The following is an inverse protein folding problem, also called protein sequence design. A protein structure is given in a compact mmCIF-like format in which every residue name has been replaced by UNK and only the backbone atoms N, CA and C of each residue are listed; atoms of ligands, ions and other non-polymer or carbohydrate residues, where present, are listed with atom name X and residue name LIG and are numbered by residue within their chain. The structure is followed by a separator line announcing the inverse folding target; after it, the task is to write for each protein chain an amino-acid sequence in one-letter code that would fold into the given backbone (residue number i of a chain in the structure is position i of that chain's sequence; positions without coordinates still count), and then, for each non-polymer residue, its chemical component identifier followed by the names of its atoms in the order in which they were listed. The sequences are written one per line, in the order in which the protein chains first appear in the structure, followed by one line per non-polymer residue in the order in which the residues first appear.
data_IF_563174322824
#
_entry.id   IF_563174322824
#
_cell.length_a   1.000
_cell.length_b   1.000
_cell.length_c   1.000
_cell.angle_alpha   90.00
_cell.angle_beta   90.00
_cell.angle_gamma   90.00
#
_symmetry.space_group_name_H-M   'P 1'
#
loop_
_entity.id
_entity.type
_entity.pdbx_description
1 polymer ?
#
# COMPACT_ATOMS: atom_id res chain seq x y z
N UNK A 1 16.45 9.83 -1.29
CA UNK A 1 16.21 11.10 -1.97
C UNK A 1 15.44 11.59 -1.13
N UNK A 2 15.24 13.09 -1.04
CA UNK A 2 14.38 14.10 -0.41
C UNK A 2 13.45 14.20 -1.38
N UNK A 3 11.87 13.68 -1.25
CA UNK A 3 11.02 13.48 -1.88
C UNK A 3 10.77 15.33 -2.17
N UNK A 4 10.83 15.97 -3.39
CA UNK A 4 10.55 17.21 -3.02
C UNK A 4 9.24 17.77 -4.05
N UNK A 5 8.34 18.86 -3.96
CA UNK A 5 7.65 19.19 -4.06
C UNK A 5 6.97 19.44 -5.64
N UNK A 6 8.20 18.92 -6.70
CA UNK A 6 8.05 18.75 -7.88
C UNK A 6 8.21 17.22 -8.38
N UNK A 7 7.56 16.24 -7.24
CA UNK A 7 7.83 15.14 -7.92
C UNK A 7 6.17 14.55 -7.31
N UNK A 8 5.54 15.23 -6.53
CA UNK A 8 3.79 15.38 -6.35
C UNK A 8 3.41 16.31 -7.33
N UNK A 9 2.13 15.32 -7.84
CA UNK A 9 1.20 16.45 -8.62
C UNK A 9 -0.08 16.68 -8.13
N UNK A 10 -0.61 17.37 -8.80
CA UNK A 10 -1.95 17.65 -8.64
C UNK A 10 -3.24 16.94 -9.87
N UNK A 11 -4.14 16.47 -9.46
CA UNK A 11 -5.13 16.17 -10.24
C UNK A 11 -5.92 17.12 -10.94
N UNK A 12 -5.62 17.58 -12.25
CA UNK A 12 -6.15 18.34 -12.56
C UNK A 12 -7.82 19.08 -12.67
N UNK A 13 -8.32 17.80 -12.54
CA UNK A 13 -9.74 17.88 -12.47
C UNK A 13 -10.56 17.14 -11.22
N UNK A 14 -11.98 17.25 -11.51
CA UNK A 14 -12.82 16.37 -10.50
C UNK A 14 -12.67 14.95 -11.39
N UNK A 15 -13.21 15.06 -12.65
CA UNK A 15 -12.92 13.58 -13.11
C UNK A 15 -11.78 12.76 -13.40
N UNK A 16 -10.59 13.52 -13.36
CA UNK A 16 -9.65 12.97 -13.35
C UNK A 16 -9.30 12.12 -11.74
N UNK A 17 -9.98 13.06 -10.76
CA UNK A 17 -10.38 12.66 -9.20
C UNK A 17 -10.55 11.55 -9.01
N UNK A 18 -12.15 11.48 -10.03
CA UNK A 18 -12.65 10.40 -9.99
C UNK A 18 -12.21 9.17 -10.47
N UNK A 19 -11.55 9.67 -11.70
CA UNK A 19 -11.27 8.49 -12.23
C UNK A 19 -9.86 7.75 -12.03
N UNK A 20 -9.38 8.21 -10.99
CA UNK A 20 -7.95 7.78 -10.71
C UNK A 20 -7.97 7.15 -9.51
N UNK A 21 -9.34 7.16 -8.26
CA UNK A 21 -9.59 6.38 -7.20
C UNK A 21 -10.77 5.68 -7.98
N UNK A 22 -11.18 5.50 -8.65
CA UNK A 22 -11.84 4.30 -9.75
C UNK A 22 -10.49 3.00 -9.93
N UNK A 23 -9.55 3.57 -10.54
CA UNK A 23 -8.21 2.73 -11.34
C UNK A 23 -7.67 2.09 -10.08
N UNK A 24 -7.31 3.16 -8.62
CA UNK A 24 -6.34 2.58 -7.75
C UNK A 24 -7.26 1.56 -7.21
N UNK A 25 -8.25 1.85 -6.92
CA UNK A 25 -9.67 0.69 -6.00
C UNK A 25 -9.83 -0.84 -6.82
N UNK A 26 -9.80 -0.61 -7.78
CA UNK A 26 -9.96 -1.49 -9.03
C UNK A 26 -8.81 -2.70 -9.19
N UNK A 27 -8.09 -1.97 -9.46
CA UNK A 27 -6.40 -2.63 -9.95
C UNK A 27 -5.59 -3.46 -8.41
N UNK A 28 -6.13 -2.60 -7.15
CA UNK A 28 -5.63 -3.43 -5.65
C UNK A 28 -6.89 -4.23 -5.28
N UNK A 29 -8.05 -4.59 -6.00
CA UNK A 29 -8.63 -5.76 -5.99
C UNK A 29 -8.73 -6.93 -6.45
N UNK A 30 -8.10 -6.33 -7.87
CA UNK A 30 -7.62 -7.32 -8.64
C UNK A 30 -6.39 -7.73 -8.36
N UNK A 31 -5.23 -7.29 -7.99
CA UNK A 31 -4.15 -7.58 -7.56
C UNK A 31 -4.42 -8.54 -6.10
N UNK A 32 -5.41 -8.51 -4.87
CA UNK A 32 -5.50 -9.00 -4.02
C UNK A 32 -5.68 -10.36 -4.73
N UNK A 33 -6.62 -10.58 -5.68
CA UNK A 33 -7.70 -12.23 -5.81
C UNK A 33 -6.27 -12.97 -6.68
N UNK A 34 -5.42 -11.44 -7.36
CA UNK A 34 -4.43 -12.38 -8.81
C UNK A 34 -3.42 -12.99 -7.87
N UNK A 35 -2.85 -12.40 -6.61
CA UNK A 35 -2.10 -12.93 -5.42
C UNK A 35 -2.14 -14.20 -4.47
N UNK A 36 -3.86 -14.24 -4.44
CA UNK A 36 -4.32 -15.38 -4.07
C UNK A 36 -4.57 -16.35 -5.09
N UNK A 37 -4.86 -16.24 -5.91
CA UNK A 37 -4.97 -17.35 -7.45
C UNK A 37 -3.71 -18.20 -8.05
N UNK A 38 -2.72 -16.73 -7.92
CA UNK A 38 -1.12 -17.38 -8.19
C UNK A 38 -0.42 -18.10 -7.24
N UNK A 39 -0.79 -18.11 -5.55
CA UNK A 39 0.00 -18.70 -4.61
C UNK A 39 0.91 -17.75 -4.13
N UNK A 40 1.26 -16.52 -4.53
CA UNK A 40 2.47 -15.89 -4.30
C UNK A 40 2.56 -15.71 -2.74
N UNK A 41 1.48 -15.90 -2.26
CA UNK A 41 1.61 -15.87 -0.13
C UNK A 41 1.01 -17.02 -0.25
N UNK A 42 1.56 -17.39 1.25
CA UNK A 42 0.70 -18.79 1.85
C UNK A 42 -0.85 -18.37 2.07
N UNK A 43 -1.49 -19.56 2.39
CA UNK A 43 -2.77 -18.77 2.73
C UNK A 43 -2.98 -17.95 4.58
N UNK A 44 -1.89 -18.04 5.29
CA UNK A 44 -1.72 -16.98 6.13
C UNK A 44 -1.25 -15.53 5.91
N UNK A 45 -0.53 -15.49 5.01
CA UNK A 45 0.11 -14.84 4.42
C UNK A 45 -0.92 -13.53 3.77
N UNK A 46 -1.52 -14.42 3.12
CA UNK A 46 -2.85 -13.93 1.89
C UNK A 46 -3.81 -13.20 3.07
N UNK A 47 -4.17 -13.71 3.93
CA UNK A 47 -4.99 -12.92 5.01
C UNK A 47 -4.30 -11.81 5.39
N UNK A 48 -3.52 -11.53 5.81
CA UNK A 48 -2.47 -10.37 6.23
C UNK A 48 -2.38 -9.32 5.23
N UNK A 49 -2.05 -9.70 3.95
CA UNK A 49 -1.96 -9.16 2.84
C UNK A 49 -3.16 -8.46 2.28
N UNK A 50 -4.63 -8.93 2.39
CA UNK A 50 -5.45 -8.19 2.45
C UNK A 50 -5.80 -7.63 3.33
N UNK A 51 -5.60 -7.53 4.15
CA UNK A 51 -5.68 -6.47 5.61
C UNK A 51 -5.36 -5.32 5.47
N UNK A 52 -3.86 -5.27 4.75
CA UNK A 52 -2.89 -4.07 4.55
C UNK A 52 -3.66 -3.35 3.25
N UNK A 53 -3.65 -4.22 2.30
CA UNK A 53 -4.66 -3.61 1.29
C UNK A 53 -5.62 -2.81 1.67
N UNK A 54 -6.78 -3.55 1.99
CA UNK A 54 -8.37 -2.92 2.99
C UNK A 54 -7.84 -1.84 3.59
N UNK A 55 -6.55 -1.81 4.53
CA UNK A 55 -6.60 -0.51 5.23
C UNK A 55 -5.83 0.69 4.31
N UNK A 56 -5.33 0.71 2.73
CA UNK A 56 -4.91 1.35 1.80
C UNK A 56 -6.13 2.04 1.30
N UNK A 57 -7.03 1.37 0.73
CA UNK A 57 -8.27 0.79 0.48
C UNK A 57 -8.84 2.00 0.86
N UNK A 58 -8.91 1.78 2.16
CA UNK A 58 -9.84 2.61 3.35
C UNK A 58 -9.22 4.11 3.44
N UNK A 59 -8.28 4.39 3.60
CA UNK A 59 -7.15 5.16 3.55
C UNK A 59 -7.36 6.25 2.42
N UNK A 60 -7.30 5.85 0.95
CA UNK A 60 -7.33 6.26 -0.25
C UNK A 60 -8.75 6.90 -0.57
N UNK A 61 -10.01 5.82 -0.27
CA UNK A 61 -11.40 6.11 0.23
C UNK A 61 -12.16 7.57 0.97
N UNK A 62 -11.18 7.58 1.91
CA UNK A 62 -11.24 8.71 3.30
C UNK A 62 -10.95 10.20 2.31
N UNK A 63 -9.40 9.84 1.52
CA UNK A 63 -9.48 10.96 0.73
C UNK A 63 -10.14 11.42 -0.51
N UNK A 64 -10.71 10.09 -1.32
CA UNK A 64 -11.86 10.85 -1.92
C UNK A 64 -13.22 11.39 -1.83
N UNK A 65 -13.40 11.26 -0.25
CA UNK A 65 -14.62 11.82 0.72
C UNK A 65 -13.87 13.52 0.81
N UNK A 66 -12.67 13.77 1.35
CA UNK A 66 -12.40 14.65 1.82
C UNK A 66 -12.21 15.87 0.73
N UNK A 67 -11.30 15.40 -0.34
CA UNK A 67 -11.16 15.95 -1.52
C UNK A 67 -12.29 16.43 -2.53
N UNK A 68 -13.24 15.80 -2.47
CA UNK A 68 -13.66 15.58 -3.84
C UNK A 68 -14.88 16.93 -4.10
N UNK A 69 -14.75 17.47 -3.44
CA UNK A 69 -15.51 18.98 -3.31
C UNK A 69 -15.11 20.24 -2.32
N UNK A 70 -14.02 19.89 -2.16
CA UNK A 70 -12.99 20.89 -1.87
C UNK A 70 -12.18 21.53 -2.86
N UNK A 71 -12.47 23.10 -3.00
CA UNK A 71 -12.19 24.21 -3.63
C UNK A 71 -10.50 24.61 -3.32
N UNK A 72 -10.29 24.70 -2.03
CA UNK A 72 -8.85 25.00 -1.91
C UNK A 72 -7.83 24.20 -2.01
N UNK A 73 -8.13 23.17 -1.59
CA UNK A 73 -7.25 21.98 -1.44
C UNK A 73 -7.56 20.73 -2.51
N UNK A 74 -6.39 20.47 -2.90
CA UNK A 74 -6.13 19.25 -3.71
C UNK A 74 -5.59 18.01 -3.18
N UNK A 75 -5.70 16.54 -3.68
CA UNK A 75 -5.32 15.46 -3.31
C UNK A 75 -3.77 15.09 -3.73
N UNK A 76 -2.54 15.44 -3.50
CA UNK A 76 -1.63 14.90 -4.08
C UNK A 76 -0.90 13.11 -4.69
N UNK A 77 -0.86 13.09 -5.63
CA UNK A 77 -0.50 11.74 -5.86
C UNK A 77 1.04 12.16 -6.64
N UNK A 78 2.05 10.66 -6.53
CA UNK A 78 3.13 10.76 -6.75
C UNK A 78 2.55 10.31 -8.00
N UNK A 79 3.40 11.45 -8.63
CA UNK A 79 3.22 10.40 -10.30
C UNK A 79 4.69 10.07 -10.80
N UNK A 80 5.54 9.81 -10.03
CA UNK A 80 6.95 9.17 -10.31
C UNK A 80 6.66 7.43 -10.05
N UNK A 81 7.62 6.94 -9.77
CA UNK A 81 7.96 5.39 -9.92
C UNK A 81 6.88 5.00 -8.42
N UNK A 82 5.80 5.06 -8.04
CA UNK A 82 4.65 4.94 -7.16
C UNK A 82 3.15 4.71 -7.95
N UNK A 83 2.68 5.75 -8.58
CA UNK A 83 1.18 5.55 -8.77
C UNK A 83 0.58 5.68 -7.71
N UNK A 84 0.31 5.99 -6.39
CA UNK A 84 -0.07 6.00 -5.25
C UNK A 84 -0.35 7.81 -4.70
N UNK A 85 -1.19 7.63 -3.73
CA UNK A 85 -1.03 9.18 -3.37
C UNK A 85 0.16 9.26 -2.28
N UNK A 86 0.48 10.70 -1.82
CA UNK A 86 1.60 11.25 -1.81
C UNK A 86 1.48 10.72 0.06
N UNK A 87 2.49 10.22 0.45
CA UNK A 87 2.31 9.48 1.98
C UNK A 87 1.87 11.07 2.91
N UNK A 88 2.57 11.95 2.33
CA UNK A 88 2.01 13.34 3.10
C UNK A 88 0.63 13.42 3.72
N UNK A 89 -0.34 13.14 2.66
CA UNK A 89 -1.68 12.82 2.42
C UNK A 89 -2.10 11.84 3.57
N UNK A 90 -1.76 10.79 3.82
CA UNK A 90 -2.17 9.77 4.62
C UNK A 90 -1.36 10.24 6.10
N UNK A 91 -0.78 11.33 6.31
CA UNK A 91 -0.36 12.13 7.17
C UNK A 91 -1.04 13.03 7.78
N UNK A 92 -1.53 13.87 6.65
CA UNK A 92 -2.51 15.11 6.64
C UNK A 92 -3.86 14.61 7.05
N UNK A 93 -4.47 13.30 6.80
CA UNK A 93 -5.64 12.63 6.73
C UNK A 93 -5.80 11.93 8.10
N UNK A 94 -4.76 11.66 9.07
CA UNK A 94 -4.82 10.81 10.69
C UNK A 94 -4.72 12.40 11.01
N UNK A 95 -3.86 13.18 10.81
CA UNK A 95 -4.03 14.85 12.02
C UNK A 95 -5.61 15.86 12.01
N UNK A 96 -5.80 15.60 10.51
CA UNK A 96 -7.07 15.83 10.48
C UNK A 96 -8.17 15.25 11.36
N UNK A 97 -8.61 14.21 11.42
CA UNK A 97 -9.32 13.74 12.61
C UNK A 97 -9.33 13.29 13.11
N UNK A 98 -7.82 13.34 13.68
CA UNK A 98 -7.59 13.75 15.53
C UNK A 98 -7.98 14.88 15.74
N UNK A 99 -8.66 15.95 15.07
CA UNK A 99 -9.31 17.54 15.25
C UNK A 99 -10.86 17.44 15.10
N UNK A 100 -11.23 16.12 14.77
CA UNK A 100 -12.60 15.89 14.42
C UNK A 100 -13.90 16.46 15.53
N UNK A 101 -13.98 16.36 16.85
CA UNK A 101 -14.52 16.93 17.76
C UNK A 101 -14.63 18.57 18.06
N UNK A 102 -13.76 18.82 17.41
CA UNK A 102 -13.57 20.46 17.34
C UNK A 102 -14.59 20.72 16.31
N UNK A 103 -14.70 20.14 15.05
CA UNK A 103 -15.47 20.48 13.56
C UNK A 103 -16.84 20.03 14.03
N UNK A 104 -17.16 18.81 14.56
CA UNK A 104 -18.62 18.23 14.23
C UNK A 104 -19.53 18.84 14.80
N UNK A 105 -18.69 19.64 16.27
CA UNK A 105 -19.88 20.73 16.87
C UNK A 105 -20.33 21.73 16.45
N UNK A 106 -19.91 22.11 15.18
CA UNK A 106 -19.68 23.50 14.07
C UNK A 106 -20.45 22.76 12.93
N UNK A 107 -20.98 21.52 12.53
CA UNK A 107 -21.68 21.17 11.15
C UNK A 107 -23.29 20.64 11.68
N UNK A 108 -24.04 21.32 10.52
CA UNK A 108 -25.43 21.20 10.45
C UNK A 108 -25.53 19.79 10.90
N UNK A 109 -27.15 19.36 11.61
CA UNK A 109 -27.08 17.60 11.54
C UNK A 109 -27.81 17.22 10.30
N UNK A 110 -26.99 16.32 9.91
CA UNK A 110 -27.67 15.52 8.49
C UNK A 110 -28.70 15.29 7.83
N UNK A 111 -29.49 15.53 9.00
CA UNK A 111 -31.36 15.02 8.71
C UNK A 111 -31.66 16.47 7.93
N UNK A 112 -31.04 17.73 8.85
CA UNK A 112 -31.00 19.47 8.33
C UNK A 112 -30.68 19.28 6.44
N UNK A 113 -29.70 19.04 6.47
CA UNK A 113 -28.95 18.83 4.82
C UNK A 113 -29.87 18.10 3.57
N UNK A 114 -30.09 17.09 4.30
CA UNK A 114 -31.12 16.04 3.72
C UNK A 114 -32.36 16.24 3.25
N UNK A 115 -33.20 16.73 4.10
CA UNK A 115 -34.05 17.93 3.74
C UNK A 115 -34.19 19.18 2.96
N UNK A 116 -32.93 19.89 3.53
CA UNK A 116 -32.78 21.05 2.41
C UNK A 116 -32.28 20.49 1.09
N UNK A 117 -31.80 19.44 0.40
CA UNK A 117 -31.49 18.63 -0.58
C UNK A 117 -32.54 18.52 -1.35
N UNK A 118 -33.90 17.65 -0.46
CA UNK A 118 -34.59 17.34 -1.14
C UNK A 118 -35.89 18.36 -1.49
N UNK A 119 -36.04 19.51 -0.91
CA UNK A 119 -36.56 20.38 -1.23
C UNK A 119 -35.81 21.51 -2.20
N UNK A 120 -34.20 21.28 -2.52
CA UNK A 120 -33.54 21.78 -3.72
C UNK A 120 -34.07 20.93 -4.78
N UNK A 121 -33.83 19.81 -4.50
CA UNK A 121 -33.84 18.62 -6.00
C UNK A 121 -35.75 18.63 -6.76
N UNK A 122 -36.59 18.59 -5.52
CA UNK A 122 -37.73 18.10 -5.88
C UNK A 122 -38.86 19.49 -5.96
N UNK A 123 -38.70 20.43 -5.44
CA UNK A 123 -39.53 21.67 -5.34
C UNK A 123 -38.76 22.63 -6.24
N UNK A 124 -37.57 23.26 -5.86
CA UNK A 124 -37.17 23.66 -7.06
C UNK A 124 -36.53 23.27 -7.84
N UNK A 125 -36.43 22.38 -8.16
CA UNK A 125 -36.06 21.66 -9.22
C UNK A 125 -34.16 21.90 -10.03
N UNK A 126 -33.99 22.74 -9.07
CA UNK A 126 -32.16 22.96 -9.69
C UNK A 126 -31.19 22.25 -8.66
N UNK A 127 -29.99 22.40 -9.13
CA UNK A 127 -28.74 21.60 -8.54
C UNK A 127 -28.45 21.88 -7.74
N UNK A 128 -27.81 20.98 -6.62
CA UNK A 128 -27.21 21.63 -5.52
C UNK A 128 -25.91 22.40 -5.16
N UNK A 129 -25.73 23.24 -4.83
CA UNK A 129 -24.71 24.29 -5.06
C UNK A 129 -23.34 23.81 -4.43
N UNK A 130 -22.27 23.75 -4.78
CA UNK A 130 -21.13 23.67 -4.41
C UNK A 130 -20.67 23.69 -2.56
N UNK A 131 -20.96 24.20 -2.89
CA UNK A 131 -20.79 24.89 -0.97
C UNK A 131 -21.36 23.86 0.19
N UNK A 132 -22.40 23.52 -0.34
CA UNK A 132 -23.76 23.02 0.25
C UNK A 132 -22.94 21.29 0.06
N UNK A 133 -22.44 20.46 -1.18
CA UNK A 133 -21.62 19.41 -1.43
C UNK A 133 -20.57 19.34 -0.51
N UNK A 134 -19.77 20.47 -0.82
CA UNK A 134 -18.77 20.27 0.65
C UNK A 134 -19.19 20.42 1.81
N UNK A 135 -19.98 21.19 2.26
CA UNK A 135 -20.37 21.03 3.50
C UNK A 135 -20.93 19.52 3.82
N UNK A 136 -21.88 19.19 2.90
CA UNK A 136 -22.36 17.54 2.99
C UNK A 136 -21.39 16.20 2.86
N UNK A 137 -20.11 16.67 2.15
CA UNK A 137 -18.79 15.58 2.18
C UNK A 137 -18.20 16.00 3.85
N UNK A 138 -18.09 17.35 3.91
CA UNK A 138 -17.57 17.40 5.39
C UNK A 138 -17.96 16.70 6.40
N UNK A 139 -19.40 16.68 6.77
CA UNK A 139 -20.08 16.17 7.72
C UNK A 139 -19.84 14.28 6.78
N UNK A 140 -20.09 13.71 5.87
CA UNK A 140 -19.82 12.60 6.08
C UNK A 140 -18.33 12.04 6.42
N UNK A 141 -16.99 12.84 5.95
CA UNK A 141 -16.05 12.69 6.39
C UNK A 141 -15.94 12.56 7.58
N UNK A 142 -16.16 13.36 8.51
CA UNK A 142 -15.52 13.33 9.89
C UNK A 142 -16.86 12.56 10.76
N UNK A 143 -17.67 12.28 10.10
CA UNK A 143 -18.43 11.11 10.66
C UNK A 143 -18.65 9.73 10.37
N UNK A 144 -17.97 9.42 9.42
CA UNK A 144 -17.71 8.13 9.22
C UNK A 144 -16.89 7.53 8.94
N UNK A 145 -15.59 8.38 8.35
CA UNK A 145 -14.12 7.67 8.50
C UNK A 145 -13.88 7.79 10.18
N UNK A 146 -13.12 6.77 10.23
CA UNK A 146 -12.58 6.27 11.55
C UNK A 146 -10.83 6.38 11.55
N UNK A 147 -10.33 7.03 11.91
CA UNK A 147 -9.00 8.00 12.73
C UNK A 147 -8.27 6.36 12.58
N UNK A 148 -8.51 5.48 13.01
CA UNK A 148 -7.80 4.36 13.37
C UNK A 148 -7.77 3.14 12.24
N UNK A 149 -8.15 3.76 11.26
CA UNK A 149 -8.29 2.83 9.85
C UNK A 149 -7.13 3.26 8.68
N UNK A 150 -6.99 4.76 9.42
CA UNK A 150 -6.42 5.31 8.19
C UNK A 150 -4.81 4.69 8.27
N UNK A 151 -4.07 4.19 7.21
CA UNK A 151 -2.80 3.44 6.74
C UNK A 151 -1.68 4.42 7.55
N UNK A 152 -1.21 4.08 8.47
CA UNK A 152 -0.22 5.35 8.99
C UNK A 152 1.57 4.22 8.44
N UNK A 153 2.61 5.33 8.83
CA UNK A 153 3.50 5.24 7.90
C UNK A 153 4.44 3.55 8.43
N UNK A 154 3.81 2.95 9.54
CA UNK A 154 4.06 1.68 9.98
C UNK A 154 2.82 0.99 10.46
N UNK A 155 2.19 0.11 9.91
CA UNK A 155 1.27 -1.01 10.81
C UNK A 155 1.32 -2.02 10.89
N UNK A 156 1.27 -2.27 12.92
CA UNK A 156 1.86 -3.88 12.75
C UNK A 156 0.73 -4.75 12.44
N UNK A 157 0.89 -5.58 12.51
CA UNK A 157 0.19 -7.11 12.20
C UNK A 157 0.01 -7.63 13.19
N UNK A 158 -0.79 -9.14 12.74
CA UNK A 158 -0.66 -9.87 14.23
C UNK A 158 0.69 -10.89 14.33
N UNK A 159 0.71 -11.30 15.24
CA UNK A 159 1.61 -12.53 16.19
C UNK A 159 0.73 -13.33 15.74
N UNK A 160 1.25 -14.63 15.21
CA UNK A 160 0.51 -15.96 14.94
C UNK A 160 1.20 -17.12 14.75
N UNK A 161 0.47 -18.09 15.59
CA UNK A 161 1.24 -19.41 15.39
C UNK A 161 1.24 -19.89 13.48
N UNK A 162 2.89 -20.26 13.02
CA UNK A 162 2.86 -20.35 11.62
C UNK A 162 2.06 -21.83 11.76
N UNK A 163 1.26 -21.94 10.26
CA UNK A 163 1.12 -23.39 9.71
C UNK A 163 1.86 -23.38 8.92
N UNK A 164 3.30 -22.87 8.46
CA UNK A 164 4.45 -23.80 7.72
C UNK A 164 5.38 -23.87 8.77
N UNK A 165 5.17 -24.90 9.47
CA UNK A 165 6.41 -25.16 10.92
C UNK A 165 7.55 -25.28 10.07
N UNK A 166 7.98 -25.92 8.58
CA UNK A 166 9.03 -25.55 8.53
C UNK A 166 9.80 -24.24 8.33
N UNK A 167 9.12 -23.35 8.10
CA UNK A 167 9.70 -21.85 8.36
C UNK A 167 9.72 -21.22 9.56
N UNK A 168 8.92 -21.92 10.07
CA UNK A 168 9.66 -21.69 11.91
C UNK A 168 7.89 -21.76 12.46
N UNK A 169 8.35 -21.26 13.88
CA UNK A 169 7.22 -21.57 14.79
C UNK A 169 6.14 -20.62 15.12
N UNK A 170 6.71 -19.53 14.34
CA UNK A 170 5.70 -18.08 14.74
C UNK A 170 5.75 -17.58 13.21
N UNK A 171 5.05 -16.73 13.37
CA UNK A 171 4.60 -15.46 11.94
C UNK A 171 4.19 -14.29 12.53
N UNK A 172 4.76 -12.84 12.47
CA UNK A 172 4.67 -11.52 12.53
C UNK A 172 4.71 -11.21 11.06
N UNK A 173 3.50 -10.10 10.65
CA UNK A 173 3.29 -9.44 9.95
C UNK A 173 3.61 -7.99 10.51
N UNK A 174 4.16 -7.14 9.32
CA UNK A 174 3.90 -5.69 9.35
C UNK A 174 3.90 -5.04 7.97
N UNK A 175 3.11 -3.85 7.99
CA UNK A 175 3.47 -2.95 6.78
C UNK A 175 3.97 -1.53 6.98
N UNK A 176 4.35 -0.82 5.65
CA UNK A 176 4.67 0.54 6.25
C UNK A 176 4.88 0.90 4.63
N UNK A 177 4.57 2.16 4.56
CA UNK A 177 4.55 3.22 3.71
C UNK A 177 6.03 3.90 3.31
N UNK A 178 6.52 3.56 2.18
CA UNK A 178 8.07 4.20 2.16
C UNK A 178 8.20 5.71 1.83
N UNK A 179 8.44 6.26 2.04
CA UNK A 179 8.61 7.50 2.42
C UNK A 179 9.17 8.55 0.65
N UNK A 180 10.39 7.65 0.66
CA UNK A 180 11.05 7.50 -0.67
C UNK A 180 10.56 7.03 -2.17
N UNK A 181 9.92 6.16 -1.86
CA UNK A 181 9.72 5.12 -3.20
C UNK A 181 7.92 5.77 -3.21
N UNK A 182 7.17 6.35 -2.25
CA UNK A 182 6.07 6.22 -2.05
C UNK A 182 4.66 5.46 -2.24
N UNK A 183 5.52 4.04 -1.61
CA UNK A 183 5.01 2.99 -2.33
C UNK A 183 4.43 2.33 -0.80
N UNK A 184 3.80 1.41 -0.51
CA UNK A 184 3.40 0.40 0.80
C UNK A 184 4.39 -0.76 0.42
N UNK A 185 4.61 -1.34 1.22
CA UNK A 185 5.40 -2.48 1.17
C UNK A 185 4.87 -3.53 2.66
N UNK A 186 4.72 -4.42 2.19
CA UNK A 186 4.22 -5.76 3.20
C UNK A 186 5.32 -6.58 3.50
N UNK A 187 5.39 -6.78 4.48
CA UNK A 187 6.47 -7.86 5.33
C UNK A 187 6.21 -9.32 5.95
N UNK A 188 7.06 -9.95 6.15
CA UNK A 188 6.30 -11.46 7.07
C UNK A 188 7.31 -11.93 7.49
N UNK A 189 7.83 -11.39 8.57
CA UNK A 189 8.99 -12.68 9.05
C UNK A 189 8.54 -13.98 10.22
N UNK A 190 8.82 -15.28 10.12
CA UNK A 190 8.84 -16.52 10.27
C UNK A 190 10.17 -16.58 11.64
N UNK A 191 10.35 -16.91 12.61
CA UNK A 191 10.79 -17.16 13.43
C UNK A 191 10.68 -18.59 14.66
N UNK A 192 11.76 -18.84 15.33
CA UNK A 192 11.71 -19.86 16.31
C UNK A 192 11.96 -18.93 17.20
N UNK A 193 11.35 -19.30 18.38
CA UNK A 193 11.36 -18.56 19.79
C UNK A 193 11.79 -20.06 20.86
N UNK A 194 12.68 -19.03 21.69
CA UNK A 194 13.61 -20.38 22.59
C UNK A 194 13.10 -19.58 24.04
N UNK A 195 12.10 -18.69 24.76
CA UNK A 195 11.72 -18.25 25.55
C UNK A 195 10.45 -19.22 25.47
N UNK A 196 9.66 -18.91 27.26
CA UNK A 196 8.73 -19.27 27.82
C UNK A 196 7.32 -19.25 27.02
N UNK A 197 7.17 -17.95 26.87
CA UNK A 197 6.02 -17.49 26.49
C UNK A 197 5.97 -16.39 24.99
N UNK A 198 5.85 -16.25 24.02
CA UNK A 198 6.02 -15.23 22.81
C UNK A 198 5.29 -14.60 22.96
N UNK A 199 4.01 -14.70 23.81
CA UNK A 199 2.82 -13.26 23.75
C UNK A 199 3.51 -12.37 24.95
N UNK A 200 4.19 -12.36 26.00
CA UNK A 200 5.16 -12.00 26.85
C UNK A 200 6.20 -10.90 26.23
N UNK A 201 6.51 -11.47 25.02
CA UNK A 201 7.80 -10.68 24.33
C UNK A 201 7.21 -9.74 23.29
N UNK A 202 5.51 -9.96 23.09
CA UNK A 202 5.05 -9.57 21.61
C UNK A 202 5.03 -8.28 21.47
N UNK A 203 5.14 -7.34 22.82
CA UNK A 203 4.93 -5.91 22.47
C UNK A 203 6.88 -5.50 22.17
N UNK A 204 7.79 -5.89 22.86
CA UNK A 204 8.76 -5.92 22.72
C UNK A 204 9.01 -6.14 21.14
N UNK A 205 8.74 -7.57 20.76
CA UNK A 205 9.11 -7.76 19.11
C UNK A 205 8.45 -6.52 18.51
N UNK A 206 7.05 -5.76 18.21
CA UNK A 206 6.42 -4.96 17.43
C UNK A 206 7.22 -3.38 17.75
N UNK A 207 7.75 -3.62 19.47
CA UNK A 207 8.53 -1.85 19.19
C UNK A 207 10.35 -1.98 18.57
N UNK A 208 10.52 -3.42 18.32
CA UNK A 208 11.86 -3.73 17.88
C UNK A 208 11.92 -3.50 16.47
N UNK A 209 10.32 -4.16 15.46
CA UNK A 209 10.13 -3.69 14.15
C UNK A 209 9.71 -2.45 13.53
N UNK A 210 8.91 -2.04 14.38
CA UNK A 210 8.76 -0.34 14.06
C UNK A 210 10.17 0.09 13.97
N UNK A 211 11.24 0.03 14.76
CA UNK A 211 12.34 1.32 15.12
C UNK A 211 13.20 0.47 13.94
N UNK A 212 13.17 -0.96 13.31
CA UNK A 212 14.33 -1.19 12.27
C UNK A 212 13.62 -1.43 10.72
N UNK A 213 12.63 -1.73 10.81
CA UNK A 213 11.28 -2.35 9.38
C UNK A 213 10.47 -1.17 9.10
N UNK A 214 10.67 0.11 9.24
CA UNK A 214 9.89 1.13 8.66
C UNK A 214 9.93 2.16 7.55
N UNK A 215 11.19 1.20 6.74
CA UNK A 215 11.56 1.75 5.61
C UNK A 215 11.75 0.69 4.20
N UNK A 216 12.21 1.38 3.21
CA UNK A 216 12.81 0.49 2.40
C UNK A 216 14.69 0.27 2.63
N UNK A 217 14.95 -0.46 2.94
CA UNK A 217 16.36 -0.82 3.19
C UNK A 217 16.85 -2.78 2.37
N UNK A 218 18.11 -2.68 2.50
CA UNK A 218 18.71 -3.94 2.10
C UNK A 218 17.73 -4.97 3.43
N UNK A 219 17.11 -6.20 2.87
CA UNK A 219 16.75 -7.13 3.72
C UNK A 219 17.63 -7.76 4.76
N UNK A 220 18.91 -8.09 4.43
CA UNK A 220 19.91 -8.35 5.22
C UNK A 220 20.16 -7.23 6.65
N UNK A 221 20.10 -6.32 6.66
CA UNK A 221 20.17 -5.29 7.58
C UNK A 221 19.00 -5.12 8.33
N UNK A 222 17.90 -5.19 7.75
CA UNK A 222 16.92 -5.80 8.45
C UNK A 222 16.55 -6.82 9.71
N UNK A 223 16.74 -7.47 8.58
CA UNK A 223 16.79 -8.92 9.68
C UNK A 223 18.15 -9.20 10.71
N UNK A 224 18.99 -8.76 10.36
CA UNK A 224 20.09 -8.38 11.22
C UNK A 224 19.69 -7.68 12.34
N UNK A 225 19.30 -6.31 12.38
CA UNK A 225 18.60 -5.31 13.14
C UNK A 225 17.55 -5.82 14.17
N UNK A 226 16.59 -6.87 13.24
CA UNK A 226 15.47 -7.49 14.38
C UNK A 226 16.23 -8.79 15.36
N UNK A 227 17.00 -9.61 14.37
CA UNK A 227 17.41 -10.84 15.13
C UNK A 227 18.81 -10.05 16.63
N UNK A 228 19.40 -9.08 16.06
CA UNK A 228 20.43 -8.82 17.48
C UNK A 228 19.52 -7.89 18.53
N UNK A 229 18.22 -7.64 18.44
CA UNK A 229 17.52 -6.85 19.52
C UNK A 229 16.51 -7.71 20.66
N UNK A 230 16.23 -8.92 19.74
CA UNK A 230 15.39 -10.28 21.02
C UNK A 230 16.13 -11.18 20.70
N UNK A 231 17.02 -11.76 22.08
CA UNK A 231 17.86 -12.77 22.21
C UNK A 231 17.12 -13.42 22.16
N UNK A 232 15.45 -14.40 22.35
CA UNK A 232 15.34 -15.54 22.38
C UNK A 232 14.36 -15.74 20.88
N UNK A 233 14.29 -14.53 19.94
CA UNK A 233 13.75 -14.59 19.01
C UNK A 233 14.90 -14.62 17.74
N UNK A 234 14.71 -15.69 17.55
CA UNK A 234 15.14 -16.68 15.68
C UNK A 234 15.20 -16.33 14.33
N UNK A 235 14.56 -15.64 13.75
CA UNK A 235 14.15 -15.13 12.56
C UNK A 235 14.61 -16.25 11.69
N UNK A 236 14.24 -17.10 10.42
CA UNK A 236 14.64 -18.10 9.67
C UNK A 236 13.90 -18.20 8.64
N UNK A 237 13.00 -17.12 8.23
CA UNK A 237 12.70 -16.85 6.81
C UNK A 237 11.99 -15.03 6.75
N UNK A 238 12.43 -14.19 5.88
CA UNK A 238 12.03 -13.29 5.79
C UNK A 238 11.33 -12.66 4.66
N UNK A 239 10.25 -12.41 4.22
CA UNK A 239 9.59 -11.73 2.79
C UNK A 239 8.83 -10.73 2.94
N UNK A 240 9.41 -10.34 2.10
CA UNK A 240 8.96 -8.63 1.65
C UNK A 240 8.04 -8.40 0.26
N UNK A 241 7.47 -7.97 0.12
CA UNK A 241 6.35 -7.33 -0.88
C UNK A 241 6.32 -5.96 -0.85
N UNK A 242 7.05 -5.44 -2.76
CA UNK A 242 7.09 -4.17 -2.81
C UNK A 242 5.34 -3.82 -3.72
N UNK A 243 4.78 -3.26 -3.80
CA UNK A 243 3.56 -2.94 -4.30
C UNK A 243 3.79 -1.87 -4.83
N UNK A 244 4.19 -1.66 -6.06
CA UNK A 244 4.22 -1.26 -7.71
C UNK A 244 5.53 -1.02 -7.95
N UNK A 245 6.18 -0.50 -9.01
CA UNK A 245 4.97 0.83 -9.42
C UNK A 245 3.89 0.52 -10.41
N UNK A 246 2.67 1.53 -10.21
CA UNK A 246 1.37 1.33 -10.86
C UNK A 246 1.57 2.51 -12.28
N UNK A 247 1.49 1.49 -13.01
CA UNK A 247 1.47 2.09 -14.85
C UNK A 247 0.32 2.15 -15.19
N UNK A 248 -0.11 3.70 -15.01
CA UNK A 248 -1.07 4.13 -15.37
C UNK A 248 -1.14 5.69 -16.25
N UNK A 249 -1.93 6.00 -16.73
CA UNK A 249 -2.09 7.40 -17.77
C UNK A 249 -1.60 8.36 -16.87
N UNK A 250 -2.04 8.55 -15.81
CA UNK A 250 -1.46 9.57 -14.35
C UNK A 250 0.41 9.45 -14.10
N UNK A 251 0.89 8.21 -14.32
CA UNK A 251 2.45 8.10 -14.20
C UNK A 251 3.10 9.35 -15.07
N UNK A 252 3.99 9.74 -14.41
CA UNK A 252 5.37 10.43 -14.79
C UNK A 252 6.42 10.21 -14.32
N UNK A 253 7.12 8.54 -14.88
CA UNK A 253 8.36 8.28 -14.08
C UNK A 253 8.73 7.81 -15.54
N UNK A 254 10.25 7.55 -15.22
CA UNK A 254 11.47 6.94 -16.30
C UNK A 254 10.82 5.03 -16.67
N UNK A 255 10.11 4.84 -16.10
CA UNK A 255 9.89 3.59 -16.14
C UNK A 255 9.51 2.92 -17.60
N UNK A 256 9.90 1.90 -18.42
CA UNK A 256 10.10 1.75 -19.85
C UNK A 256 8.78 0.94 -19.68
N UNK A 257 7.93 -0.11 -18.73
CA UNK A 257 6.67 -0.14 -19.01
C UNK A 257 5.64 0.83 -19.27
N UNK A 258 5.78 2.00 -17.90
CA UNK A 258 5.34 3.18 -18.42
C UNK A 258 5.16 4.27 -19.24
N UNK A 259 6.40 4.33 -19.73
CA UNK A 259 6.19 4.62 -21.38
C UNK A 259 5.98 4.00 -21.97
N UNK A 260 5.85 2.87 -22.42
CA UNK A 260 5.45 1.86 -23.29
C UNK A 260 3.75 1.92 -23.24
N UNK A 261 3.58 1.98 -22.21
CA UNK A 261 1.84 2.38 -21.92
C UNK A 261 1.42 3.80 -22.17
N UNK A 262 1.81 4.96 -21.91
CA UNK A 262 1.91 6.06 -22.34
C UNK A 262 1.53 6.09 -23.47
N UNK A 263 3.04 5.70 -24.49
CA UNK A 263 2.92 6.42 -26.09
C UNK A 263 2.06 5.20 -26.67
N UNK A 264 1.44 4.04 -26.07
CA UNK A 264 0.07 3.66 -26.84
C UNK A 264 -1.01 4.44 -26.52
N UNK A 265 -1.24 4.58 -25.41
CA UNK A 265 -2.67 5.42 -24.76
C UNK A 265 -2.56 6.79 -26.10
N UNK A 266 -1.37 7.69 -25.88
CA UNK A 266 -1.29 8.67 -26.69
C UNK A 266 -1.26 8.58 -28.47
N UNK A 267 -0.83 7.65 -28.91
CA UNK A 267 -1.10 6.96 -30.08
C UNK A 267 -2.57 6.19 -30.38
N UNK A 268 -3.47 6.30 -29.42
CA UNK A 268 -4.57 5.80 -29.33
C UNK A 268 -5.09 3.98 -29.77
N UNK A 269 -3.91 3.40 -29.64
CA UNK A 269 -3.34 1.95 -29.87
C UNK A 269 -3.80 1.44 -28.53
N UNK A 270 -4.48 1.72 -27.42
CA UNK A 270 -4.61 1.17 -26.27
C UNK A 270 -5.65 2.55 -25.22
N UNK A 271 -6.86 2.76 -24.79
CA UNK A 271 -7.52 3.31 -23.87
C UNK A 271 -7.10 3.75 -22.83
N UNK A 272 -7.72 4.75 -22.37
CA UNK A 272 -6.67 6.07 -21.75
C UNK A 272 -7.09 5.26 -20.03
N UNK A 273 -8.03 4.01 -20.33
CA UNK A 273 -8.41 3.63 -18.60
C UNK A 273 -7.11 1.96 -18.55
N UNK A 274 -6.36 1.76 -19.58
CA UNK A 274 -5.37 1.04 -19.48
C UNK A 274 -3.90 1.00 -18.24
N UNK A 275 -3.91 -0.43 -18.03
CA UNK A 275 -3.05 -0.13 -16.70
C UNK A 275 -2.26 -1.42 -16.75
N UNK A 276 -1.19 -1.45 -15.92
CA UNK A 276 -0.40 -2.96 -15.68
C UNK A 276 0.33 -2.29 -13.70
N UNK A 277 0.44 -3.02 -13.17
CA UNK A 277 0.80 -2.89 -11.78
C UNK A 277 2.11 -3.75 -11.85
N UNK A 278 3.02 -3.36 -11.16
CA UNK A 278 4.01 -4.43 -11.06
C UNK A 278 4.41 -4.99 -9.88
N UNK A 279 4.98 -6.02 -9.29
CA UNK A 279 5.06 -6.05 -7.96
C UNK A 279 6.17 -7.41 -7.78
N UNK A 280 6.80 -6.85 -6.56
CA UNK A 280 7.92 -7.49 -6.66
C UNK A 280 8.43 -7.95 -5.10
N UNK A 281 8.57 -9.17 -4.69
CA UNK A 281 8.47 -9.96 -3.14
C UNK A 281 10.65 -10.47 -3.75
N UNK A 282 11.06 -9.79 -2.32
CA UNK A 282 12.03 -10.08 -1.94
C UNK A 282 11.98 -11.17 -0.33
N UNK A 283 12.64 -12.38 -0.87
CA UNK A 283 12.78 -12.98 0.37
C UNK A 283 14.48 -13.63 0.44
N UNK A 284 14.31 -14.12 1.74
CA UNK A 284 15.23 -14.83 2.28
C UNK A 284 15.34 -15.51 3.58
N UNK A 285 16.41 -16.64 3.51
CA UNK A 285 16.08 -17.38 4.84
C UNK A 285 17.33 -17.41 5.20
N UNK A 286 17.33 -17.72 6.43
CA UNK A 286 18.42 -18.58 7.25
C UNK A 286 19.38 -19.22 6.74
N UNK A 287 20.62 -19.14 6.42
CA UNK A 287 21.72 -20.38 6.19
C UNK A 287 22.25 -21.13 7.34
N UNK A 288 22.41 -20.22 8.18
CA UNK A 288 23.63 -20.26 9.46
C UNK A 288 23.41 -19.57 10.43
N UNK A 289 24.51 -20.03 11.64
CA UNK A 289 24.24 -18.87 12.85
C UNK A 289 25.71 -18.71 13.01
N UNK A 290 25.62 -17.43 13.69
CA UNK A 290 27.30 -17.05 14.13
C UNK A 290 26.88 -16.16 15.70
N UNK A 291 28.42 -16.56 16.35
CA UNK A 291 28.07 -15.64 17.70
C UNK A 291 28.61 -14.29 17.79
N UNK A 292 27.86 -13.12 18.18
CA UNK A 292 28.41 -11.95 18.78
C UNK A 292 28.73 -11.46 20.15
N UNK A 293 29.37 -11.04 20.60
CA UNK A 293 29.74 -10.48 22.04
C UNK A 293 30.90 -10.86 22.67
N UNK A 294 31.10 -10.73 23.36
CA UNK A 294 31.82 -11.00 24.79
C UNK A 294 31.54 -12.41 25.48
N UNK A 295 32.48 -12.35 26.33
CA UNK A 295 31.63 -13.95 27.12
C UNK A 295 30.77 -13.58 27.67
N UNK A 296 30.59 -12.58 28.69
CA UNK A 296 29.28 -12.12 29.45
C UNK A 296 28.22 -12.10 28.72
N UNK A 297 28.15 -11.52 27.30
CA UNK A 297 27.29 -11.00 26.73
C UNK A 297 27.18 -11.50 25.12
N UNK A 298 27.36 -13.03 25.20
CA UNK A 298 26.99 -13.88 24.14
C UNK A 298 26.25 -14.05 23.41
N UNK A 299 25.75 -13.76 21.92
CA UNK A 299 24.77 -14.17 21.68
C UNK A 299 24.83 -14.71 20.55
N UNK A 300 23.91 -15.67 19.49
CA UNK A 300 23.99 -16.38 18.72
C UNK A 300 22.90 -15.80 17.66
N UNK A 301 23.30 -15.49 16.39
CA UNK A 301 23.02 -14.39 15.49
C UNK A 301 22.84 -15.25 13.95
N UNK A 302 21.75 -15.30 13.27
CA UNK A 302 21.28 -15.38 11.90
C UNK A 302 22.15 -14.76 10.92
N UNK A 303 23.10 -15.47 10.30
CA UNK A 303 23.59 -15.69 9.34
C UNK A 303 22.63 -16.05 8.16
N UNK A 304 22.44 -14.88 7.20
CA UNK A 304 21.31 -14.78 6.24
C UNK A 304 21.98 -15.46 4.78
N UNK A 305 21.24 -16.62 4.01
CA UNK A 305 21.68 -16.45 2.52
C UNK A 305 21.23 -15.06 1.48
N UNK A 306 21.94 -15.26 0.16
CA UNK A 306 21.43 -14.01 -0.64
C UNK A 306 20.25 -13.98 -0.68
N UNK A 307 19.81 -12.77 -0.72
CA UNK A 307 18.38 -12.08 -1.36
C UNK A 307 17.74 -12.96 -2.52
N UNK A 308 16.78 -13.64 -2.61
CA UNK A 308 15.75 -14.64 -3.87
C UNK A 308 14.79 -12.94 -4.36
N UNK A 309 14.89 -12.80 -5.12
CA UNK A 309 14.02 -11.46 -5.79
C UNK A 309 13.58 -11.79 -7.44
N UNK A 310 12.11 -11.88 -6.67
CA UNK A 310 10.90 -11.99 -8.25
C UNK A 310 10.32 -10.94 -8.42
N UNK A 311 10.29 -10.73 -9.58
CA UNK A 311 9.31 -9.32 -9.97
C UNK A 311 8.48 -10.12 -10.77
N UNK A 312 7.02 -9.43 -10.72
CA UNK A 312 6.08 -10.08 -11.24
C UNK A 312 5.02 -8.57 -11.52
N UNK A 313 4.40 -8.88 -13.28
CA UNK A 313 3.71 -7.76 -13.75
C UNK A 313 2.08 -8.38 -13.49
N UNK A 314 1.03 -7.52 -13.45
CA UNK A 314 -0.80 -7.90 -13.66
C UNK A 314 -0.79 -7.23 -14.43
N UNK A 315 -1.55 -7.28 -15.41
CA UNK A 315 -2.09 -6.51 -16.58
C UNK A 315 -3.18 -7.10 -17.73
N UNK A 316 -4.38 -6.27 -18.03
CA UNK A 316 -5.62 -6.91 -19.14
C UNK A 316 -4.59 -7.36 -19.83
N UNK A 317 -4.95 -8.75 -20.63
CA UNK A 317 -4.46 -8.97 -22.07
C UNK A 317 -3.92 -8.69 -22.66
N UNK A 318 -4.68 -7.30 -23.36
CA UNK A 318 -4.52 -6.01 -24.41
C UNK A 318 -2.72 -5.77 -24.19
N UNK A 319 -2.53 -5.45 -22.53
CA UNK A 319 -1.28 -4.50 -22.32
C UNK A 319 -0.39 -5.74 -22.22
N UNK A 320 -0.48 -6.94 -21.88
CA UNK A 320 0.01 -7.82 -21.77
C UNK A 320 1.01 -7.89 -23.25
N UNK A 321 -0.27 -8.17 -24.32
CA UNK A 321 0.25 -8.39 -25.87
C UNK A 321 1.09 -6.99 -26.18
N UNK A 322 1.15 -5.85 -25.69
CA UNK A 322 1.79 -4.61 -25.80
C UNK A 322 3.12 -4.76 -25.57
N UNK A 323 2.79 -4.79 -24.08
CA UNK A 323 4.32 -4.86 -23.49
C UNK A 323 5.32 -6.18 -24.14
N UNK A 324 4.48 -7.10 -24.11
CA UNK A 324 5.76 -8.29 -25.03
C UNK A 324 6.11 -7.96 -26.61
N UNK A 325 4.91 -6.90 -27.37
CA UNK A 325 5.63 -6.36 -28.38
C UNK A 325 6.92 -4.78 -28.24
N UNK A 326 6.38 -4.01 -27.24
CA UNK A 326 7.28 -3.32 -27.39
C UNK A 326 8.32 -3.07 -25.97
N UNK A 327 8.28 -4.22 -24.97
CA UNK A 327 9.29 -4.24 -23.91
C UNK A 327 9.86 -6.00 -23.73
N UNK A 328 9.86 -6.33 -24.91
CA UNK A 328 10.02 -7.45 -24.64
C UNK A 328 11.25 -8.21 -23.91
N UNK A 329 12.59 -7.13 -23.38
CA UNK A 329 13.60 -7.58 -22.26
C UNK A 329 13.29 -7.58 -21.18
N UNK A 330 11.78 -6.54 -20.52
CA UNK A 330 11.96 -6.69 -19.11
C UNK A 330 10.55 -7.67 -19.11
N UNK A 331 9.89 -8.20 -19.78
CA UNK A 331 8.92 -9.50 -19.80
C UNK A 331 10.15 -10.42 -19.41
N UNK A 332 11.33 -10.70 -19.86
CA UNK A 332 12.36 -11.88 -19.51
C UNK A 332 12.88 -11.86 -18.63
N UNK A 333 13.05 -10.81 -17.81
CA UNK A 333 13.45 -10.85 -16.39
C UNK A 333 12.35 -10.61 -15.38
N UNK A 334 11.02 -11.13 -15.65
CA UNK A 334 9.95 -11.61 -14.82
C UNK A 334 10.33 -13.04 -14.35
N UNK A 335 9.83 -12.89 -12.77
CA UNK A 335 9.96 -14.75 -12.10
C UNK A 335 8.84 -15.57 -13.27
N UNK A 336 8.05 -15.02 -13.69
CA UNK A 336 6.45 -15.72 -14.22
C UNK A 336 6.18 -14.97 -15.47
N UNK A 337 5.53 -15.23 -16.55
CA UNK A 337 4.87 -14.58 -17.20
C UNK A 337 4.00 -13.39 -17.02
N UNK A 338 3.61 -12.50 -16.83
CA UNK A 338 2.59 -11.41 -16.37
C UNK A 338 1.06 -12.49 -16.22
N UNK A 339 0.79 -11.61 -15.46
CA UNK A 339 -0.67 -12.65 -14.33
C UNK A 339 -1.50 -11.43 -15.51
N UNK A 340 -2.51 -11.95 -16.10
CA UNK A 340 -4.13 -11.52 -16.35
C UNK A 340 -4.87 -11.23 -15.57
N UNK A 341 -5.10 -10.09 -15.48
CA UNK A 341 -6.07 -9.36 -15.03
C UNK A 341 -7.09 -8.95 -15.32
N UNK A 342 -8.26 -8.43 -15.04
CA UNK A 342 -9.73 -7.34 -15.79
C UNK A 342 -9.20 -6.50 -15.83
N UNK A 343 -9.48 -6.45 -17.48
CA UNK A 343 -9.31 -4.76 -17.68
C UNK A 343 -11.08 -3.46 -17.13
N UNK A 344 -10.67 -2.62 -16.80
CA UNK A 344 -11.16 -1.80 -15.63
C UNK A 344 -12.69 -1.50 -17.02
N UNK A 345 -13.80 -1.29 -17.00
CA UNK A 345 -14.46 -1.10 -17.34
C UNK A 345 -15.21 0.44 -17.20
N UNK A 346 -15.28 1.44 -18.25
CA UNK A 346 -16.12 2.48 -17.83
C UNK A 346 -17.38 2.43 -17.68
#
# INVERSE_FOLDING_TARGET
MIVTPLDSAVLDSKEQYVFYHKKVDFALKELIVSVQRHKLCTQQEVVFFKQYCDLLLYSIEAMRIKYMYDDEDNMKVDLTESGFPNYLEFRYLYNDLSLRDNYLHKLKDISQIQDEFLDILLKKKVPIKRDQLFQASSIVYYTSVKQEYIFNRFVQGKLVESEDQAKGQYLVSWSFFDVSQNRPFVCYMYFNYDGKDVQKDKQNLYDALNAVADREMNLDTMAYGVDKRIKDIHPTYIKRIDLGPFHNVFAKDENEMTHAILESIAKKEIPLESYALSLKIDEVKTGSTFSEGSYFNKQTLQKWNDVESSKYVFAPHRIIQLLYNKTPQLMNKLAEMPFEIASLKN
#
